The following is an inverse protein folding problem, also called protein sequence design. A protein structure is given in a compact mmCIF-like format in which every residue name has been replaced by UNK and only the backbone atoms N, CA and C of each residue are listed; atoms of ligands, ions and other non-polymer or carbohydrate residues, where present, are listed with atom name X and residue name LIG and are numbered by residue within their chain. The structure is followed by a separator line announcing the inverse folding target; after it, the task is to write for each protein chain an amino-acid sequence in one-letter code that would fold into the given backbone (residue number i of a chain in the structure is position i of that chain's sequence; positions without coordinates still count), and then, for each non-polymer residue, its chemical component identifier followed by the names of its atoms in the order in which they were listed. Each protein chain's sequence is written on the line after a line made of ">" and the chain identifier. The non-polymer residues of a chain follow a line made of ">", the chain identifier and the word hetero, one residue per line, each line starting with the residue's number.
data_IF_918097191131
#
_entry.id   IF_918097191131
#
_cell.length_a   1.000
_cell.length_b   1.000
_cell.length_c   1.000
_cell.angle_alpha   90.00
_cell.angle_beta   90.00
_cell.angle_gamma   90.00
#
_symmetry.space_group_name_H-M   'P 1'
#
loop_
_entity.id
_entity.type
_entity.pdbx_description
1 polymer ?
#
# COMPACT_ATOMS: atom_id res chain seq x y z
N UNK A 1 18.09 -16.20 -8.53
CA UNK A 1 18.37 -15.09 -8.67
C UNK A 1 16.85 -14.26 -8.51
N UNK A 2 16.52 -14.35 -9.70
CA UNK A 2 15.03 -13.67 -10.24
C UNK A 2 14.01 -14.55 -9.79
N UNK A 3 13.38 -15.43 -9.54
CA UNK A 3 12.17 -15.98 -8.73
C UNK A 3 12.80 -15.49 -7.02
N UNK A 4 13.70 -15.03 -6.56
CA UNK A 4 13.09 -14.85 -5.02
C UNK A 4 12.90 -13.39 -4.54
N UNK A 5 13.54 -12.67 -5.97
CA UNK A 5 13.55 -11.22 -5.90
C UNK A 5 12.06 -10.84 -6.06
N UNK A 6 11.52 -11.76 -6.84
CA UNK A 6 9.87 -11.53 -7.45
C UNK A 6 8.82 -11.99 -6.43
N UNK A 7 9.43 -13.03 -5.36
CA UNK A 7 8.88 -13.47 -3.80
C UNK A 7 8.85 -12.40 -2.78
N UNK A 8 10.37 -12.00 -2.90
CA UNK A 8 10.08 -11.04 -2.04
C UNK A 8 9.45 -9.62 -2.42
N UNK A 9 9.35 -9.21 -3.71
CA UNK A 9 8.46 -8.25 -3.75
C UNK A 9 7.20 -8.16 -4.04
N UNK A 10 6.88 -9.45 -4.35
CA UNK A 10 5.35 -9.73 -4.02
C UNK A 10 4.39 -9.94 -2.38
N UNK A 11 5.52 -10.58 -1.49
CA UNK A 11 5.98 -10.18 0.09
C UNK A 11 5.19 -8.99 0.38
N UNK A 12 6.50 -8.02 0.08
CA UNK A 12 6.32 -6.20 0.17
C UNK A 12 4.70 -5.92 -0.34
N UNK A 13 3.98 -6.13 -1.22
CA UNK A 13 2.83 -5.81 -1.71
C UNK A 13 1.78 -6.26 -0.96
N UNK A 14 1.65 -7.30 -0.43
CA UNK A 14 0.54 -7.97 0.22
C UNK A 14 1.19 -7.86 1.64
N UNK A 15 2.48 -6.95 2.33
CA UNK A 15 2.00 -6.23 3.32
C UNK A 15 1.76 -4.43 3.74
N UNK A 16 1.83 -4.28 2.43
CA UNK A 16 1.27 -3.23 2.48
C UNK A 16 -0.03 -2.96 1.59
N UNK A 17 -0.62 -3.78 0.80
CA UNK A 17 -2.09 -4.04 1.09
C UNK A 17 -2.65 -3.85 2.14
N UNK A 18 -1.90 -4.85 3.16
CA UNK A 18 -2.71 -5.57 4.55
C UNK A 18 -2.96 -3.87 4.96
N UNK A 19 -2.04 -3.68 5.24
CA UNK A 19 -1.63 -2.03 5.91
C UNK A 19 -2.88 -0.82 5.64
N UNK A 20 -3.21 -0.53 4.03
CA UNK A 20 -3.51 0.15 3.03
C UNK A 20 -5.20 -0.32 3.23
N UNK A 21 -5.39 -1.37 4.16
CA UNK A 21 -7.29 -1.71 4.27
C UNK A 21 -7.49 -1.56 6.02
N UNK A 22 -6.33 -1.32 6.68
CA UNK A 22 -6.70 -1.74 8.42
C UNK A 22 -7.43 0.05 8.33
N UNK A 23 -7.91 -0.60 9.56
CA UNK A 23 -8.51 0.95 10.66
C UNK A 23 -7.09 1.76 11.12
N UNK A 24 -6.87 2.75 11.18
CA UNK A 24 -5.93 3.79 11.74
C UNK A 24 -5.67 3.17 12.56
N UNK A 25 -6.37 3.18 13.74
CA UNK A 25 -6.59 2.97 15.42
C UNK A 25 -6.08 1.37 15.41
N UNK A 26 -6.50 0.43 14.74
CA UNK A 26 -5.63 -0.62 15.31
C UNK A 26 -4.10 -0.29 14.29
N UNK A 27 -3.46 0.06 13.62
CA UNK A 27 -2.45 -0.20 13.51
C UNK A 27 -1.89 0.61 14.12
N UNK A 28 -2.07 1.96 15.14
CA UNK A 28 -1.44 2.32 16.21
C UNK A 28 -1.47 1.70 17.47
N UNK A 29 -2.45 0.91 17.86
CA UNK A 29 -2.86 0.20 19.10
C UNK A 29 -1.88 -0.75 18.67
N UNK A 30 -1.46 -1.90 17.70
CA UNK A 30 -0.53 -2.97 17.80
C UNK A 30 0.94 -2.39 17.14
N UNK A 31 1.23 -1.22 16.73
CA UNK A 31 2.38 -0.97 16.69
C UNK A 31 3.26 -0.16 18.16
N UNK A 32 2.12 0.12 19.31
CA UNK A 32 2.35 0.93 20.42
C UNK A 32 2.58 -1.24 21.22
N UNK A 33 1.97 -2.00 21.30
CA UNK A 33 2.02 -2.97 21.86
C UNK A 33 3.30 -3.67 21.30
N UNK A 34 3.40 -3.74 20.13
CA UNK A 34 4.81 -4.51 19.68
C UNK A 34 6.02 -3.89 19.99
N UNK A 35 6.43 -2.54 20.49
CA UNK A 35 6.83 -1.72 21.13
C UNK A 35 7.70 -1.29 20.11
N UNK A 36 7.34 -1.07 18.96
CA UNK A 36 8.20 -0.03 17.45
C UNK A 36 8.56 1.20 18.01
N UNK A 37 9.87 1.32 17.31
CA UNK A 37 9.90 2.90 17.06
C UNK A 37 9.18 3.65 16.32
N UNK A 38 8.99 4.86 17.13
CA UNK A 38 7.90 6.07 16.35
C UNK A 38 9.05 6.94 15.94
N UNK A 39 10.27 6.95 15.96
CA UNK A 39 10.96 8.04 15.30
C UNK A 39 11.36 7.41 13.67
N UNK A 40 11.14 8.57 13.04
CA UNK A 40 11.50 8.27 11.77
C UNK A 40 11.66 10.12 11.22
N UNK A 41 12.54 9.82 9.83
CA UNK A 41 12.67 11.25 9.36
C UNK A 41 11.75 11.06 7.97
N UNK A 42 10.24 12.31 8.41
CA UNK A 42 9.81 12.25 7.14
C UNK A 42 10.26 13.25 6.42
N UNK A 43 10.52 12.63 4.82
CA UNK A 43 11.07 12.73 3.71
C UNK A 43 9.86 13.71 3.22
N UNK A 44 9.05 13.21 3.59
CA UNK A 44 7.47 14.05 2.97
C UNK A 44 6.75 13.59 3.81
N UNK A 45 5.36 14.70 4.25
CA UNK A 45 4.31 15.07 4.74
C UNK A 45 3.45 14.13 4.00
N UNK A 46 2.16 13.79 5.29
CA UNK A 46 1.04 13.55 4.42
C UNK A 46 -0.06 14.11 3.44
N UNK A 47 -0.26 13.96 2.64
CA UNK A 47 -0.55 14.36 1.35
C UNK A 47 -2.24 13.66 1.09
N UNK A 48 -3.49 14.36 0.89
CA UNK A 48 -4.23 13.95 0.57
C UNK A 48 -4.73 14.52 -1.03
N UNK A 49 -5.13 13.60 -1.92
CA UNK A 49 -5.51 14.01 -3.69
C UNK A 49 -6.07 13.24 -4.34
N UNK A 50 -6.16 13.18 -5.30
CA UNK A 50 -6.95 12.05 -6.49
C UNK A 50 -6.18 11.17 -6.65
N UNK A 51 -6.87 9.84 -7.44
CA UNK A 51 -6.19 9.12 -8.21
C UNK A 51 -7.08 9.03 -9.43
N UNK A 52 -6.80 8.92 -11.34
CA UNK A 52 -7.27 8.29 -11.56
C UNK A 52 -8.12 6.72 -11.84
N UNK A 53 -8.87 6.54 -12.16
CA UNK A 53 -8.70 5.16 -12.28
C UNK A 53 -9.19 4.79 -13.60
N UNK A 54 -8.67 3.93 -14.33
CA UNK A 54 -8.72 3.48 -15.29
C UNK A 54 -9.66 1.96 -15.54
N UNK A 55 -10.48 2.20 -16.30
CA UNK A 55 -11.33 1.24 -16.81
C UNK A 55 -11.15 0.46 -17.94
N UNK A 56 -11.67 -0.51 -18.48
CA UNK A 56 -11.36 -0.87 -19.12
C UNK A 56 -12.83 -1.63 -20.60
N UNK A 57 -13.34 -0.94 -21.89
CA UNK A 57 -14.59 -1.33 -22.26
C UNK A 57 -14.41 -2.92 -21.88
N UNK A 58 -15.92 -2.94 -21.94
CA UNK A 58 -16.26 -4.87 -21.87
C UNK A 58 -15.57 -5.63 -21.04
N UNK A 59 -14.34 -4.55 -19.64
CA UNK A 59 -13.87 -5.93 -18.93
C UNK A 59 -12.25 -5.59 -19.61
N UNK A 60 -12.21 -5.97 -21.26
CA UNK A 60 -11.21 -6.75 -21.81
C UNK A 60 -10.75 -5.82 -23.10
N UNK A 61 -11.44 -4.59 -23.58
CA UNK A 61 -11.28 -3.93 -24.66
C UNK A 61 -10.36 -2.95 -24.18
N UNK A 62 -10.61 -1.58 -25.19
CA UNK A 62 -9.23 -0.41 -24.66
C UNK A 62 -9.39 0.11 -23.47
N UNK A 63 -8.67 0.77 -22.73
CA UNK A 63 -8.65 1.57 -21.58
C UNK A 63 -9.19 2.71 -21.40
N UNK A 64 -9.53 3.43 -20.63
CA UNK A 64 -10.49 4.51 -20.42
C UNK A 64 -10.21 5.41 -18.98
N UNK A 65 -9.96 6.72 -18.60
CA UNK A 65 -10.44 7.06 -17.55
C UNK A 65 -11.52 6.87 -16.68
N UNK A 66 -11.81 7.23 -15.83
CA UNK A 66 -12.98 7.36 -15.37
C UNK A 66 -12.93 8.15 -13.37
#
# INVERSE_FOLDING_TARGET
>A
MRGQEAREQAGRKALMATLAHAEADEIARLWNEAGLPSEAELLRGPETGLVTVRGRIGGGGAPFNV
#
